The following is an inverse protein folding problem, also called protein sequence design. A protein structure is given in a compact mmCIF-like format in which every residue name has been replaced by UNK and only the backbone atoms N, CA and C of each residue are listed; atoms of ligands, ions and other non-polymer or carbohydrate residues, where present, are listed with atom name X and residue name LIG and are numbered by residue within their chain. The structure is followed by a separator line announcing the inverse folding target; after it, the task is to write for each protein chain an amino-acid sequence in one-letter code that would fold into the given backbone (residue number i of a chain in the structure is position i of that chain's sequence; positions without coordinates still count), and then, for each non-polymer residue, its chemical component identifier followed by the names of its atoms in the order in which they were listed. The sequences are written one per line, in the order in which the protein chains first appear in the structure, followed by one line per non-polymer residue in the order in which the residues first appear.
data_IF_512106787539
#
_entry.id   IF_512106787539
#
_cell.length_a   1.000
_cell.length_b   1.000
_cell.length_c   1.000
_cell.angle_alpha   90.00
_cell.angle_beta   90.00
_cell.angle_gamma   90.00
#
_symmetry.space_group_name_H-M   'P 1'
#
loop_
_entity.id
_entity.type
_entity.pdbx_description
1 polymer ?
#
# COMPACT_ATOMS: atom_id res chain seq x y z
N UNK A 1 8.32 -5.99 -12.99
CA UNK A 1 6.29 -6.15 -13.19
C UNK A 1 5.85 -5.97 -12.27
N UNK A 2 4.65 -5.41 -12.88
CA UNK A 2 3.71 -4.45 -12.03
C UNK A 2 2.64 -5.68 -11.35
N UNK A 3 2.36 -4.87 -10.03
CA UNK A 3 1.10 -6.00 -9.45
C UNK A 3 0.05 -5.04 -9.09
N UNK A 4 -1.29 -5.45 -9.02
CA UNK A 4 -2.17 -4.52 -8.53
C UNK A 4 -2.51 -5.21 -7.29
N UNK A 5 -2.35 -4.11 -6.21
CA UNK A 5 -2.28 -4.41 -4.94
C UNK A 5 -3.35 -4.30 -4.03
N UNK A 6 -4.18 -4.98 -3.71
CA UNK A 6 -5.38 -4.40 -2.66
C UNK A 6 -4.97 -5.07 -1.06
N UNK A 7 -4.82 -3.68 -0.39
CA UNK A 7 -5.04 -3.30 1.03
C UNK A 7 -6.22 -2.77 2.24
N UNK A 8 -6.74 -3.87 2.78
CA UNK A 8 -7.28 -3.94 3.63
C UNK A 8 -7.21 -3.00 5.27
N UNK A 9 -7.93 -2.18 5.56
CA UNK A 9 -7.46 -1.68 6.79
C UNK A 9 -8.68 -2.07 8.19
N UNK A 10 -8.34 -2.08 9.11
CA UNK A 10 -8.53 -3.11 10.22
C UNK A 10 -8.14 -3.11 11.15
N UNK A 11 -8.47 -4.29 12.39
CA UNK A 11 -8.07 -4.52 13.71
C UNK A 11 -8.00 -2.94 14.16
N UNK A 12 -6.90 -2.69 14.53
CA UNK A 12 -6.65 -1.25 15.30
C UNK A 12 -7.18 -0.26 14.88
N UNK A 13 -7.49 -0.09 13.41
CA UNK A 13 -7.46 0.86 12.99
C UNK A 13 -9.26 1.95 13.40
N UNK A 14 -8.66 3.38 14.08
CA UNK A 14 -9.52 3.89 14.71
C UNK A 14 -10.42 4.48 13.36
N UNK A 15 -12.05 4.08 12.71
CA UNK A 15 -12.71 4.73 11.98
C UNK A 15 -13.01 6.32 12.44
N UNK A 16 -13.23 6.69 13.53
CA UNK A 16 -13.43 8.20 14.19
C UNK A 16 -12.24 8.69 13.88
N UNK A 17 -11.30 8.44 13.26
CA UNK A 17 -10.23 9.37 13.23
C UNK A 17 -9.68 9.95 11.92
N UNK A 18 -8.96 10.93 11.55
CA UNK A 18 -8.51 10.96 10.24
C UNK A 18 -7.36 9.82 9.76
N UNK A 19 -6.57 9.97 8.68
CA UNK A 19 -5.40 8.77 8.58
C UNK A 19 -4.47 9.39 9.46
N UNK A 20 -4.45 11.08 9.26
CA UNK A 20 -2.87 11.45 9.86
C UNK A 20 -2.78 11.70 11.51
N UNK A 21 -4.11 11.06 12.02
CA UNK A 21 -4.09 10.93 13.74
C UNK A 21 -4.46 10.03 13.61
N UNK A 22 -4.06 8.83 13.30
CA UNK A 22 -3.89 6.84 13.34
C UNK A 22 -2.56 6.97 14.27
N UNK A 23 -2.61 6.28 15.07
CA UNK A 23 -1.34 6.01 15.94
C UNK A 23 -0.56 5.32 15.28
N UNK A 24 1.05 5.92 14.90
CA UNK A 24 2.12 5.62 13.81
C UNK A 24 1.74 5.90 13.00
N UNK A 25 1.26 7.13 12.08
CA UNK A 25 1.04 7.30 11.29
C UNK A 25 2.27 8.04 10.71
N UNK A 26 3.63 8.83 11.38
CA UNK A 26 4.75 8.94 11.25
C UNK A 26 5.32 8.40 10.39
N UNK A 27 5.83 6.86 11.67
CA UNK A 27 6.57 5.80 10.97
C UNK A 27 6.20 5.57 9.75
N UNK A 28 4.55 5.09 9.80
CA UNK A 28 4.14 4.13 8.44
C UNK A 28 4.42 5.46 7.09
N UNK A 29 3.94 6.56 7.59
CA UNK A 29 4.17 7.57 6.18
C UNK A 29 5.80 7.41 6.06
N UNK A 30 6.63 7.28 6.59
CA UNK A 30 8.36 7.24 6.42
C UNK A 30 8.39 6.36 5.40
N UNK A 31 8.03 4.82 6.01
CA UNK A 31 7.91 3.46 5.21
C UNK A 31 7.68 3.59 3.53
N UNK A 32 6.24 4.45 3.70
CA UNK A 32 5.86 4.37 2.31
C UNK A 32 6.70 5.29 1.77
N UNK A 33 6.68 6.30 1.90
CA UNK A 33 7.43 7.60 1.08
C UNK A 33 9.05 7.10 0.86
N UNK A 34 9.60 5.73 1.29
CA UNK A 34 10.61 5.45 0.86
C UNK A 34 10.15 4.51 -0.41
N UNK A 35 9.28 3.61 0.02
CA UNK A 35 8.85 3.18 -0.81
C UNK A 35 8.16 3.20 -2.45
N UNK A 36 8.10 5.09 -2.36
CA UNK A 36 7.48 5.33 -3.60
C UNK A 36 8.93 6.59 -3.86
N UNK A 37 10.16 6.17 -3.15
CA UNK A 37 11.46 7.20 -3.69
C UNK A 37 12.14 5.85 -4.50
N UNK A 38 11.96 4.73 -3.90
CA UNK A 38 12.68 3.26 -4.32
C UNK A 38 12.12 3.26 -6.11
N UNK A 39 10.72 3.76 -6.04
CA UNK A 39 9.93 3.38 -7.45
C UNK A 39 8.90 1.78 -7.16
N UNK A 40 9.21 1.32 -5.71
CA UNK A 40 8.48 0.18 -5.57
C UNK A 40 6.91 0.44 -5.69
N UNK A 41 6.74 1.84 -4.63
CA UNK A 41 5.13 1.85 -5.03
C UNK A 41 5.40 3.20 -6.32
N UNK A 42 4.34 2.99 -7.18
CA UNK A 42 4.17 4.00 -8.68
C UNK A 42 2.92 5.21 -8.33
N UNK A 43 1.75 3.79 -8.03
CA UNK A 43 0.70 4.61 -7.42
C UNK A 43 -0.02 4.17 -6.58
N UNK A 44 -0.73 4.99 -5.25
CA UNK A 44 -1.42 4.33 -4.13
C UNK A 44 -2.03 5.30 -3.60
N UNK A 45 -2.80 4.68 -2.97
CA UNK A 45 -4.33 5.48 -2.41
C UNK A 45 -5.40 4.65 -1.65
N UNK A 46 -6.54 5.41 -1.31
CA UNK A 46 -7.75 4.91 -0.56
C UNK A 46 -8.53 4.90 -1.97
N UNK A 47 -9.31 3.67 -2.10
CA UNK A 47 -10.22 3.91 -2.69
C UNK A 47 -11.90 4.37 -1.78
N UNK A 48 -12.64 5.05 -3.05
CA UNK A 48 -13.74 5.08 -2.04
C UNK A 48 -14.32 4.18 -1.30
N UNK A 49 -15.04 5.25 -0.22
CA UNK A 49 -15.37 4.46 0.96
C UNK A 49 -14.08 4.41 2.42
N UNK A 50 -12.99 4.42 1.67
CA UNK A 50 -11.67 4.38 2.63
C UNK A 50 -11.41 3.18 3.38
N UNK A 51 -12.32 1.77 2.86
CA UNK A 51 -11.86 0.34 3.71
C UNK A 51 -10.61 0.11 3.19
N UNK A 52 -10.48 -0.13 1.56
CA UNK A 52 -9.76 -0.21 1.11
C UNK A 52 -8.29 0.49 0.31
N UNK A 53 -7.46 0.23 -0.06
CA UNK A 53 -5.85 0.61 -1.07
C UNK A 53 -5.80 -0.41 -1.91
N UNK A 54 -5.67 0.84 -2.68
CA UNK A 54 -5.16 -0.11 -4.16
C UNK A 54 -3.62 0.57 -4.21
N UNK A 55 -2.82 0.03 -4.33
CA UNK A 55 -1.71 0.00 -5.15
C UNK A 55 -1.07 -0.60 -6.52
N UNK A 56 -0.25 0.35 -7.19
CA UNK A 56 0.31 -0.23 -8.02
C UNK A 56 1.98 -0.35 -7.73
N UNK A 57 2.24 -1.73 -7.58
CA UNK A 57 3.40 -1.74 -7.52
C UNK A 57 4.81 -2.38 -8.55
N UNK A 58 5.50 -1.82 -8.70
CA UNK A 58 6.91 -2.58 -9.79
C UNK A 58 7.50 -3.10 -8.57
N UNK A 59 7.47 -4.57 -8.62
CA UNK A 59 8.11 -5.52 -8.16
C UNK A 59 9.27 -6.55 -9.05
N UNK A 60 9.95 -7.84 -8.63
CA UNK A 60 10.67 -8.54 -9.24
C UNK A 60 9.62 -10.04 -9.33
N UNK A 61 8.34 -10.12 -7.99
CA UNK A 61 7.76 -11.08 -7.69
C UNK A 61 6.21 -10.99 -6.94
N UNK A 62 5.17 -11.76 -6.65
CA UNK A 62 4.68 -11.27 -5.63
C UNK A 62 5.14 -11.64 -4.00
N UNK A 63 5.85 -12.62 -4.21
CA UNK A 63 6.40 -12.98 -3.01
C UNK A 63 7.32 -11.46 -2.21
N UNK A 64 8.01 -10.86 -3.18
CA UNK A 64 8.66 -9.57 -2.53
C UNK A 64 7.57 -8.42 -3.06
N UNK A 65 6.84 -8.16 -3.11
CA UNK A 65 5.48 -7.71 -2.61
C UNK A 65 5.14 -7.73 -1.05
N UNK A 66 5.09 -8.60 -1.34
CA UNK A 66 3.94 -9.40 0.46
C UNK A 66 5.52 -9.10 1.40
N UNK A 67 6.66 -9.62 0.76
CA UNK A 67 7.88 -9.01 2.03
C UNK A 67 7.94 -7.94 2.35
N UNK A 68 8.31 -7.00 0.93
CA UNK A 68 8.27 -5.47 2.01
C UNK A 68 7.05 -4.78 1.95
N UNK A 69 6.20 -4.70 2.00
CA UNK A 69 4.84 -4.86 2.40
C UNK A 69 4.74 -4.91 3.82
N UNK A 70 4.74 -6.04 4.44
CA UNK A 70 5.08 -6.45 5.68
C UNK A 70 5.93 -6.00 6.30
N UNK A 71 6.91 -5.11 6.21
CA UNK A 71 7.83 -4.49 7.23
C UNK A 71 7.14 -2.90 7.78
N UNK A 72 6.16 -2.57 7.26
CA UNK A 72 5.54 -1.65 7.38
C UNK A 72 4.81 -2.12 9.44
N UNK A 73 4.79 -0.87 9.71
CA UNK A 73 4.84 -0.48 11.28
C UNK A 73 2.69 -1.10 11.11
N UNK A 74 1.88 -0.96 10.56
CA UNK A 74 0.57 -0.76 10.06
C UNK A 74 0.51 -1.98 9.88
N UNK A 75 1.08 -2.88 8.99
CA UNK A 75 0.87 -4.18 8.58
C UNK A 75 1.06 -5.11 9.80
N UNK A 76 2.29 -5.04 10.89
CA UNK A 76 2.50 -5.57 11.83
C UNK A 76 1.83 -5.81 12.98
N UNK A 77 0.79 -4.44 12.85
CA UNK A 77 -0.13 -4.48 13.96
C UNK A 77 -1.45 -4.64 13.60
N UNK A 78 -1.83 -5.23 12.63
CA UNK A 78 -2.75 -5.84 12.08
C UNK A 78 -3.80 -4.13 11.54
N UNK A 79 -3.45 -3.11 11.37
CA UNK A 79 -4.46 -2.14 10.55
C UNK A 79 -4.47 -2.34 9.64
N UNK A 80 -3.34 -3.09 8.61
CA UNK A 80 -3.59 -2.91 7.40
C UNK A 80 -3.10 -3.90 7.06
N UNK A 81 -4.24 -5.13 6.18
CA UNK A 81 -3.88 -6.63 6.07
C UNK A 81 -3.87 -6.82 4.22
N UNK A 82 -2.99 -6.83 3.72
CA UNK A 82 -3.26 -7.25 1.74
C UNK A 82 -3.76 -8.38 1.86
N UNK A 83 -4.71 -7.95 0.99
CA UNK A 83 -5.91 -8.72 0.37
C UNK A 83 -5.52 -9.49 -0.67
N UNK A 84 -4.98 -8.86 -1.33
CA UNK A 84 -4.71 -9.80 -2.90
C UNK A 84 -3.73 -8.67 -3.85
N UNK A 85 -2.96 -9.70 -4.24
CA UNK A 85 -1.55 -9.14 -4.91
C UNK A 85 -1.84 -9.97 -6.21
N UNK A 86 -1.96 -9.10 -7.49
CA UNK A 86 -2.41 -9.87 -8.79
C UNK A 86 -1.58 -9.04 -9.98
N UNK A 87 -0.84 -10.16 -10.78
CA UNK A 87 0.09 -9.68 -11.86
C UNK A 87 -0.87 -8.98 -12.52
N UNK A 88 -0.19 -7.46 -13.16
CA UNK A 88 -1.40 -6.41 -13.87
C UNK A 88 -0.42 -6.13 -15.22
N UNK A 89 -0.87 -6.65 -16.20
CA UNK A 89 0.12 -6.09 -17.57
C UNK A 89 -0.99 -5.09 -18.24
N UNK A 90 0.15 -4.07 -17.59
CA UNK A 90 -0.25 -2.74 -18.01
C UNK A 90 -0.31 -2.46 -19.70
N UNK A 91 -0.96 -2.02 -19.99
CA UNK A 91 -1.01 -1.94 -21.97
C UNK A 91 -1.25 -0.78 -22.35
N UNK A 92 -1.74 0.51 -21.15
CA UNK A 92 -2.08 1.96 -21.15
C UNK A 92 -1.62 2.79 -20.73
N UNK A 93 -0.20 3.51 -20.55
CA UNK A 93 0.32 4.13 -19.14
C UNK A 93 0.20 5.50 -19.97
N UNK A 94 -0.80 6.54 -19.33
CA UNK A 94 -0.65 7.94 -19.30
C UNK A 94 0.36 8.67 -18.65
N UNK A 95 1.09 8.27 -17.85
CA UNK A 95 2.18 9.04 -16.84
C UNK A 95 3.09 9.26 -18.00
N UNK A 96 3.21 10.94 -17.45
CA UNK A 96 4.53 11.38 -18.17
C UNK A 96 5.85 10.94 -17.87
N UNK A 97 6.06 10.91 -19.36
CA UNK A 97 7.74 10.71 -19.54
C UNK A 97 9.05 11.73 -18.82
#
# INVERSE_FOLDING_TARGET
MFFAVRVERGGPWDWSRDLREQDGFDEHARFMDALVDEGFIVLGGPLEGGREILHAISASSEEDVRTRLAEDNWAQNGMLTVKSVEPWTVLLDGRAD
#
